data_IF_747266055873
#
_entry.id   IF_747266055873
#
_cell.length_a   1.000
_cell.length_b   1.000
_cell.length_c   1.000
_cell.angle_alpha   90.00
_cell.angle_beta   90.00
_cell.angle_gamma   90.00
#
_symmetry.space_group_name_H-M   'P 1'
#
loop_
_entity.id
_entity.type
_entity.pdbx_description
1 polymer ?
#
# COMPACT_ATOMS: atom_id res chain seq x y z
N UNK A 1 -9.30 -18.97 -11.58
CA UNK A 1 -9.74 -17.51 -10.90
C UNK A 1 -9.28 -16.26 -11.03
N UNK A 2 -9.61 -15.74 -11.77
CA UNK A 2 -9.03 -14.13 -11.92
C UNK A 2 -10.23 -13.35 -10.96
N UNK A 3 -8.86 -13.21 -9.69
CA UNK A 3 -9.41 -12.32 -8.74
C UNK A 3 -9.43 -10.50 -9.04
N UNK A 4 -10.43 -10.55 -9.58
CA UNK A 4 -10.60 -8.82 -9.59
C UNK A 4 -9.89 -7.84 -8.75
N UNK A 5 -8.38 -7.33 -8.73
CA UNK A 5 -7.81 -6.61 -8.03
C UNK A 5 -9.09 -5.42 -7.78
N UNK A 6 -9.79 -5.44 -6.55
CA UNK A 6 -10.69 -4.26 -6.22
C UNK A 6 -9.62 -2.87 -5.93
N UNK A 7 -9.15 -2.34 -6.87
CA UNK A 7 -8.46 -0.90 -6.57
C UNK A 7 -8.96 -0.43 -5.36
N UNK A 8 -8.17 0.21 -4.68
CA UNK A 8 -8.92 0.70 -3.44
C UNK A 8 -9.81 1.96 -3.78
N UNK A 9 -11.35 2.03 -4.00
CA UNK A 9 -11.56 3.18 -4.42
C UNK A 9 -11.85 4.68 -4.02
N UNK A 10 -11.39 4.58 -2.61
CA UNK A 10 -11.03 5.55 -1.50
C UNK A 10 -9.93 6.14 -1.90
N UNK A 11 -8.62 5.19 -2.27
CA UNK A 11 -7.20 6.37 -2.09
C UNK A 11 -7.62 7.39 -3.35
N UNK A 12 -7.58 6.99 -4.40
CA UNK A 12 -7.66 7.59 -5.55
C UNK A 12 -8.75 9.07 -5.07
N UNK A 13 -9.78 9.40 -4.37
CA UNK A 13 -10.58 9.76 -3.69
C UNK A 13 -9.73 11.37 -3.40
N UNK A 14 -8.77 11.03 -2.87
CA UNK A 14 -7.90 12.21 -2.10
C UNK A 14 -6.23 12.14 -2.72
N UNK A 15 -6.63 12.46 -3.64
CA UNK A 15 -4.77 12.49 -4.34
C UNK A 15 -4.04 13.35 -4.01
N UNK A 16 -4.41 14.39 -3.18
CA UNK A 16 -3.78 15.38 -2.10
C UNK A 16 -3.03 14.38 -0.85
N UNK A 17 -3.78 13.95 -0.56
CA UNK A 17 -3.29 12.99 0.50
C UNK A 17 -2.38 12.17 0.48
N UNK A 18 -1.42 11.95 1.43
CA UNK A 18 -0.16 10.96 1.56
C UNK A 18 -0.35 10.00 2.51
N UNK A 19 -0.93 8.71 1.99
CA UNK A 19 -1.35 7.52 2.12
C UNK A 19 0.09 6.28 2.71
N UNK A 20 -0.10 6.18 4.10
CA UNK A 20 0.49 4.96 4.07
C UNK A 20 -0.15 3.54 5.31
N UNK A 21 0.51 2.34 5.14
CA UNK A 21 -0.67 1.58 5.28
C UNK A 21 0.50 1.16 6.42
N UNK A 22 0.04 0.62 7.77
CA UNK A 22 0.64 0.03 8.91
C UNK A 22 0.48 -0.97 9.07
N UNK A 23 0.88 -1.63 10.44
CA UNK A 23 0.15 -3.03 11.10
C UNK A 23 -0.41 -3.93 10.05
N UNK A 24 0.47 -3.97 9.20
CA UNK A 24 0.73 -5.03 8.52
C UNK A 24 1.00 -6.66 8.92
N UNK A 25 0.11 -7.81 8.69
CA UNK A 25 -0.01 -8.63 9.49
C UNK A 25 1.53 -9.28 8.49
N UNK A 26 2.43 -10.17 9.07
CA UNK A 26 3.35 -10.59 9.00
C UNK A 26 2.90 -11.99 7.47
N UNK A 27 1.87 -12.51 7.32
CA UNK A 27 1.75 -12.93 6.47
C UNK A 27 1.32 -11.91 4.91
N UNK A 28 1.40 -10.85 5.39
CA UNK A 28 0.72 -10.19 3.97
C UNK A 28 1.74 -9.91 2.84
N UNK A 29 1.07 -10.04 1.43
CA UNK A 29 1.83 -10.19 0.59
C UNK A 29 2.82 -8.87 -0.02
N UNK A 30 2.34 -7.71 0.65
CA UNK A 30 2.94 -6.62 0.31
C UNK A 30 4.25 -6.30 0.77
N UNK A 31 4.72 -7.13 1.94
CA UNK A 31 5.61 -7.12 2.61
C UNK A 31 6.87 -7.69 1.83
N UNK A 32 6.27 -8.27 0.79
CA UNK A 32 7.22 -8.64 -0.61
C UNK A 32 7.35 -8.04 -1.27
N UNK A 33 8.67 -7.26 -1.81
CA UNK A 33 8.87 -6.44 -2.96
C UNK A 33 8.83 -7.22 -4.59
N UNK A 34 8.90 -8.14 -4.23
CA UNK A 34 8.46 -9.14 -5.68
C UNK A 34 7.21 -9.32 -5.82
N UNK A 35 6.26 -8.99 -4.86
CA UNK A 35 4.89 -9.15 -5.22
C UNK A 35 4.26 -8.19 -5.63
N UNK A 36 3.01 -9.23 -6.68
CA UNK A 36 2.21 -7.83 -7.71
C UNK A 36 1.34 -7.12 -7.23
N UNK A 37 1.05 -7.91 -5.57
CA UNK A 37 0.31 -7.12 -4.66
C UNK A 37 1.13 -5.32 -3.80
N UNK A 38 2.31 -5.83 -3.66
CA UNK A 38 4.14 -4.69 -3.42
C UNK A 38 3.44 -3.54 -4.48
N UNK A 39 3.90 -4.18 -5.79
CA UNK A 39 3.49 -3.23 -6.96
C UNK A 39 2.38 -2.29 -7.10
N UNK A 40 1.23 -2.72 -6.99
CA UNK A 40 0.23 -2.42 -7.08
C UNK A 40 -0.28 -1.36 -5.63
N UNK A 41 0.48 -1.94 -4.96
CA UNK A 41 -0.22 -0.35 -3.67
C UNK A 41 1.19 0.63 -3.97
N UNK A 42 2.68 0.30 -4.54
CA UNK A 42 3.42 1.60 -5.13
C UNK A 42 2.52 2.49 -5.57
N UNK A 43 2.02 1.62 -7.01
CA UNK A 43 1.58 2.28 -8.06
C UNK A 43 0.41 3.12 -7.74
N UNK A 44 -0.46 2.96 -6.40
CA UNK A 44 -1.33 3.83 -6.12
C UNK A 44 -1.00 4.78 -5.56
N UNK A 45 0.07 5.31 -5.02
CA UNK A 45 0.99 6.20 -4.47
C UNK A 45 0.72 6.20 -2.87
N UNK A 46 0.35 4.92 -2.67
CA UNK A 46 0.42 4.49 -1.11
C UNK A 46 1.73 3.74 -0.24
N UNK A 47 2.55 4.53 1.03
CA UNK A 47 3.31 4.09 1.23
C UNK A 47 3.67 2.96 2.15
N UNK A 48 4.18 2.21 2.73
CA UNK A 48 4.54 0.76 3.16
C UNK A 48 5.71 1.01 4.57
N UNK A 49 5.72 1.81 5.24
CA UNK A 49 6.89 2.66 6.06
C UNK A 49 7.72 1.23 6.63
N UNK A 50 9.01 1.51 6.51
CA UNK A 50 9.10 0.18 7.87
C UNK A 50 9.65 0.48 8.99
N UNK A 51 9.80 -0.21 10.26
CA UNK A 51 9.42 0.28 11.77
C UNK A 51 10.54 1.68 11.58
N UNK A 52 10.74 2.24 12.47
CA UNK A 52 11.45 3.58 12.61
C UNK A 52 11.48 4.74 11.48
N UNK A 53 10.40 4.90 10.73
CA UNK A 53 10.21 5.70 9.77
C UNK A 53 9.52 6.93 10.47
N UNK A 54 10.24 8.35 10.33
CA UNK A 54 9.72 9.57 10.68
C UNK A 54 8.37 10.05 9.72
N UNK A 55 7.34 10.44 9.96
CA UNK A 55 6.68 11.38 9.60
C UNK A 55 6.67 13.03 9.53
N UNK A 56 6.88 13.61 8.46
CA UNK A 56 7.51 14.95 8.72
C UNK A 56 6.10 15.43 7.97
N UNK A 57 5.04 16.15 8.88
CA UNK A 57 3.79 16.86 8.14
C UNK A 57 4.23 18.36 7.48
#
# INVERSE_FOLDING_TARGET
>A
ATGTAVEPPLLRKHSTVRWAYTHLNNTNPVLYSTSEQHARVRAAGVELPPDGTVLEL
#
